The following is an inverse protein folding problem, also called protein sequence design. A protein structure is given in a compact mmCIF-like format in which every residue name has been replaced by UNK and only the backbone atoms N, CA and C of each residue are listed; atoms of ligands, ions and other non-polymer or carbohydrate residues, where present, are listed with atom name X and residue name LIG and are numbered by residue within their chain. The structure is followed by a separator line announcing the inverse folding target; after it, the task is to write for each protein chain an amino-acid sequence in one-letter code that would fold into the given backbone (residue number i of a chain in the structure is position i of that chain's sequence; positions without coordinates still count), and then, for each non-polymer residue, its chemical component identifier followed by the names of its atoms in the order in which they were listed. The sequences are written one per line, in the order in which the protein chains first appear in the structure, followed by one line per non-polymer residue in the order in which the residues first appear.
data_IF_825325958647
#
_entry.id   IF_825325958647
#
_cell.length_a   1.000
_cell.length_b   1.000
_cell.length_c   1.000
_cell.angle_alpha   90.00
_cell.angle_beta   90.00
_cell.angle_gamma   90.00
#
_symmetry.space_group_name_H-M   'P 1'
#
loop_
_entity.id
_entity.type
_entity.pdbx_description
1 polymer ?
#
# COMPACT_ATOMS: atom_id res chain seq x y z
N UNK A 1 -23.69 -24.13 29.64
CA UNK A 1 -22.15 -23.30 28.88
C UNK A 1 -23.05 -22.30 27.61
N UNK A 2 -22.98 -21.33 27.81
CA UNK A 2 -23.30 -20.07 27.06
C UNK A 2 -22.57 -20.52 26.14
N UNK A 3 -22.85 -20.27 24.83
CA UNK A 3 -22.19 -20.48 23.55
C UNK A 3 -21.92 -18.45 23.54
N UNK A 4 -21.36 -17.76 23.85
CA UNK A 4 -20.76 -16.70 23.80
C UNK A 4 -20.21 -16.05 21.75
N UNK A 5 -21.13 -16.46 21.19
CA UNK A 5 -20.95 -16.23 19.51
C UNK A 5 -20.17 -14.20 20.00
N UNK A 6 -19.23 -14.44 20.10
CA UNK A 6 -18.28 -13.19 19.84
C UNK A 6 -18.80 -12.20 19.22
N UNK A 7 -19.53 -10.92 19.59
CA UNK A 7 -20.11 -9.84 18.64
C UNK A 7 -18.95 -9.69 17.29
N UNK A 8 -18.88 -10.46 16.56
CA UNK A 8 -17.71 -10.13 15.75
C UNK A 8 -18.36 -8.55 14.74
N UNK A 9 -18.32 -7.73 15.48
CA UNK A 9 -18.77 -6.73 14.31
C UNK A 9 -17.70 -6.39 13.67
N UNK A 10 -17.81 -6.32 12.34
CA UNK A 10 -17.07 -5.70 11.05
C UNK A 10 -15.96 -4.46 11.54
N UNK A 11 -14.71 -4.32 11.51
CA UNK A 11 -14.12 -3.04 11.61
C UNK A 11 -14.67 -2.96 10.06
N UNK A 12 -14.59 -1.44 10.33
CA UNK A 12 -14.92 -0.57 9.03
C UNK A 12 -13.57 0.66 9.15
N UNK A 13 -12.54 0.56 8.10
CA UNK A 13 -11.82 1.89 7.71
C UNK A 13 -12.55 2.13 6.59
N UNK A 14 -12.31 3.99 7.00
CA UNK A 14 -12.76 4.22 5.93
C UNK A 14 -11.18 5.00 4.77
N UNK A 15 -11.24 5.62 3.76
CA UNK A 15 -9.86 6.09 3.25
C UNK A 15 -10.75 7.39 2.78
N UNK A 16 -9.90 8.42 3.20
CA UNK A 16 -10.13 9.75 2.08
C UNK A 16 -9.93 9.73 0.38
N UNK A 17 -9.04 9.19 -0.07
CA UNK A 17 -9.32 8.94 -1.23
C UNK A 17 -9.82 7.51 -1.96
N UNK A 18 -10.46 7.94 -3.15
CA UNK A 18 -10.62 6.16 -3.40
C UNK A 18 -9.54 4.91 -3.56
N UNK A 19 -9.87 3.84 -2.74
CA UNK A 19 -8.74 2.74 -2.39
C UNK A 19 -8.82 2.22 -4.05
N UNK A 20 -7.65 1.59 -4.93
CA UNK A 20 -7.68 1.34 -5.60
C UNK A 20 -6.91 -0.03 -5.56
N UNK A 21 -5.67 -0.50 -4.35
CA UNK A 21 -5.10 -1.65 -4.35
C UNK A 21 -5.29 -1.78 -3.10
N UNK A 22 -4.37 -3.54 -2.77
CA UNK A 22 -5.07 -3.91 -0.99
C UNK A 22 -3.78 -5.13 -1.55
N UNK A 23 -3.05 -5.28 -0.23
CA UNK A 23 -2.23 -6.10 -0.08
C UNK A 23 -2.03 -6.32 1.24
N UNK A 24 -1.62 -7.49 1.88
CA UNK A 24 -0.97 -7.87 3.04
C UNK A 24 0.11 -6.84 3.01
N UNK A 25 0.69 -7.05 4.05
CA UNK A 25 2.31 -7.30 5.25
C UNK A 25 2.95 -8.19 5.63
N UNK A 26 3.42 -9.05 4.31
CA UNK A 26 4.04 -10.69 4.15
C UNK A 26 5.22 -10.65 5.46
N UNK A 27 5.74 -9.61 5.48
CA UNK A 27 7.12 -9.75 6.36
C UNK A 27 6.51 -9.66 7.65
N UNK A 28 5.40 -8.68 8.43
CA UNK A 28 4.91 -8.77 9.73
C UNK A 28 4.33 -10.00 9.55
N UNK A 29 4.92 -10.50 10.81
CA UNK A 29 4.23 -12.03 11.42
C UNK A 29 3.68 -11.85 12.99
N UNK A 30 3.35 -11.14 13.42
CA UNK A 30 3.23 -10.67 14.75
C UNK A 30 1.93 -10.35 14.32
N UNK A 31 1.82 -9.37 13.62
CA UNK A 31 -0.19 -8.65 13.66
C UNK A 31 -0.28 -8.85 12.15
N UNK A 32 -1.65 -8.70 12.18
CA UNK A 32 -2.70 -8.58 10.76
C UNK A 32 -2.34 -7.39 10.51
N UNK A 33 -1.61 -7.41 9.40
CA UNK A 33 -1.46 -5.66 8.63
C UNK A 33 -1.80 -5.62 7.37
N UNK A 34 -2.66 -4.71 6.84
CA UNK A 34 -2.64 -4.20 5.45
C UNK A 34 -2.44 -3.02 4.84
N UNK A 35 -1.73 -3.06 3.37
CA UNK A 35 -1.63 -1.86 2.65
C UNK A 35 -2.81 -1.80 1.99
N UNK A 36 -3.35 -0.35 1.81
CA UNK A 36 -3.88 0.15 0.77
C UNK A 36 -3.23 1.42 -0.04
N UNK A 37 -3.36 1.22 -1.64
CA UNK A 37 -2.89 2.03 -2.64
C UNK A 37 -4.17 2.89 -3.10
N UNK A 38 -4.09 4.48 -2.86
CA UNK A 38 -5.39 5.12 -3.39
C UNK A 38 -5.25 6.01 -4.73
N UNK A 39 -5.98 6.28 -5.09
CA UNK A 39 -6.24 6.52 -6.83
C UNK A 39 -7.17 8.43 -6.42
N UNK A 40 -6.48 9.64 -6.98
CA UNK A 40 -6.77 11.03 -7.21
C UNK A 40 -5.65 11.06 -8.61
N UNK A 41 -6.77 11.66 -9.08
CA UNK A 41 -6.23 12.07 -10.44
C UNK A 41 -4.97 13.46 -10.39
N UNK A 42 -5.39 14.05 -8.88
CA UNK A 42 -4.58 15.10 -8.31
C UNK A 42 -3.26 14.13 -7.74
N UNK A 43 -1.89 14.29 -8.25
CA UNK A 43 -0.42 13.38 -8.29
C UNK A 43 -0.42 13.20 -7.09
N UNK A 44 -0.54 14.82 -6.33
CA UNK A 44 -0.16 14.29 -5.14
C UNK A 44 -0.83 14.08 -3.48
N UNK A 45 -2.00 13.70 -3.84
CA UNK A 45 -3.02 13.06 -3.66
C UNK A 45 -2.94 11.88 -2.74
N UNK A 46 -2.06 11.05 -3.79
CA UNK A 46 -1.96 9.72 -3.58
C UNK A 46 -1.35 9.26 -2.11
N UNK A 47 -2.13 8.27 -1.33
CA UNK A 47 -1.07 7.78 -0.31
C UNK A 47 -1.51 6.47 -0.07
N UNK A 48 -0.46 6.04 0.43
CA UNK A 48 -0.26 4.33 0.94
C UNK A 48 -0.97 4.35 2.73
N UNK A 49 -1.87 3.57 2.51
CA UNK A 49 -2.19 3.46 4.26
C UNK A 49 -2.03 2.08 4.72
N UNK A 50 -1.01 2.36 6.14
CA UNK A 50 -0.78 0.84 6.59
C UNK A 50 -1.32 0.84 7.72
N UNK A 51 -2.92 -0.03 7.67
CA UNK A 51 -3.83 -0.78 8.85
C UNK A 51 -3.03 -1.56 8.83
N UNK A 52 -2.82 -1.35 10.95
CA UNK A 52 -3.04 -2.72 11.77
C UNK A 52 -3.94 -3.29 12.65
N UNK A 53 -3.91 -4.42 12.94
CA UNK A 53 -5.15 -4.63 13.11
C UNK A 53 -4.70 -4.60 14.81
N UNK A 54 -5.30 -4.27 15.78
CA UNK A 54 -5.01 -4.30 17.24
C UNK A 54 -6.25 -5.82 18.01
N UNK A 55 -5.67 -6.80 17.88
CA UNK A 55 -6.65 -7.75 17.98
C UNK A 55 -7.18 -8.04 20.06
N UNK A 56 -5.96 -7.19 20.62
CA UNK A 56 -6.49 -7.14 22.12
C UNK A 56 -7.66 -6.26 22.35
N UNK A 57 -7.70 -4.92 21.31
CA UNK A 57 -8.51 -3.88 21.47
C UNK A 57 -9.79 -3.62 20.36
N UNK A 58 -9.46 -4.99 19.60
CA UNK A 58 -10.57 -4.93 18.22
C UNK A 58 -10.37 -3.74 17.49
N UNK A 59 -9.57 -3.00 17.61
CA UNK A 59 -9.49 -1.74 16.65
C UNK A 59 -8.73 -1.70 15.32
N UNK A 60 -8.46 -1.15 14.61
CA UNK A 60 -7.35 -0.67 13.41
C UNK A 60 -6.75 0.46 13.72
N UNK A 61 -5.89 0.72 13.91
CA UNK A 61 -4.19 1.50 13.93
C UNK A 61 -3.50 1.91 12.60
N UNK A 62 -4.20 2.96 11.62
CA UNK A 62 -3.87 3.54 10.42
C UNK A 62 -2.56 4.63 10.66
N UNK A 63 -1.30 4.39 9.70
CA UNK A 63 -0.40 5.00 9.25
C UNK A 63 -0.31 5.32 8.33
N UNK A 64 -0.03 6.76 7.44
CA UNK A 64 -0.58 7.53 6.27
C UNK A 64 0.92 7.54 5.51
N UNK A 65 1.13 7.23 4.41
CA UNK A 65 2.55 7.70 3.51
C UNK A 65 2.23 8.34 2.38
N UNK A 66 2.35 9.64 2.24
CA UNK A 66 2.38 10.30 1.14
C UNK A 66 2.60 9.67 -0.45
N UNK A 67 2.08 9.63 -1.51
CA UNK A 67 2.56 8.84 -2.43
C UNK A 67 2.34 9.94 -3.72
N UNK A 68 3.63 11.25 -3.81
CA UNK A 68 3.72 11.84 -4.40
C UNK A 68 4.14 12.08 -5.88
N UNK A 69 3.73 10.76 -6.13
CA UNK A 69 4.30 10.31 -8.39
C UNK A 69 2.60 10.09 -8.47
N UNK A 70 1.71 9.38 -8.37
CA UNK A 70 0.44 9.61 -8.82
C UNK A 70 -0.32 8.67 -8.82
N UNK A 71 -1.35 8.15 -9.13
CA UNK A 71 -2.53 6.75 -8.91
C UNK A 71 -1.60 5.62 -8.69
N UNK A 72 -2.01 5.03 -7.66
CA UNK A 72 -1.08 3.35 -7.59
C UNK A 72 -2.40 2.74 -7.96
N UNK A 73 -1.94 1.73 -8.90
CA UNK A 73 -2.27 1.22 -10.05
C UNK A 73 -2.37 -0.60 -9.83
N UNK A 74 -0.95 -0.86 -8.75
CA UNK A 74 -0.60 -1.65 -8.36
C UNK A 74 0.25 -1.34 -6.80
N UNK A 75 0.06 -2.31 -5.89
CA UNK A 75 0.72 -2.53 -4.57
C UNK A 75 1.13 -3.89 -4.14
N UNK A 76 2.49 -4.06 -3.82
CA UNK A 76 3.25 -5.14 -3.40
C UNK A 76 3.45 -4.85 -2.32
N UNK A 77 3.89 -5.88 -1.01
CA UNK A 77 4.85 -6.06 0.10
C UNK A 77 5.95 -6.61 -0.03
N UNK A 78 6.93 -6.57 0.57
CA UNK A 78 8.37 -7.32 0.47
C UNK A 78 8.01 -8.38 0.91
N UNK A 79 8.27 -9.47 1.07
CA UNK A 79 8.16 -11.17 1.88
C UNK A 79 9.38 -11.31 3.12
N UNK A 80 10.53 -10.06 2.63
CA UNK A 80 11.31 -10.10 4.05
C UNK A 80 11.70 -9.24 4.81
N UNK A 81 11.41 -7.75 4.27
CA UNK A 81 11.49 -6.72 5.08
C UNK A 81 10.06 -6.08 4.77
N UNK A 82 9.45 -5.72 5.89
CA UNK A 82 8.47 -5.05 6.70
C UNK A 82 8.25 -3.33 6.07
N UNK A 83 9.45 -3.03 6.09
CA UNK A 83 9.99 -1.46 5.53
C UNK A 83 9.92 -1.09 3.97
N UNK A 84 9.78 -2.39 3.17
CA UNK A 84 9.78 -2.20 1.43
C UNK A 84 8.42 -2.85 0.91
N UNK A 85 7.92 -1.69 0.13
CA UNK A 85 6.60 -2.23 -0.82
C UNK A 85 7.43 -1.62 -2.08
N UNK A 86 6.53 -2.29 -3.24
CA UNK A 86 6.35 -1.60 -4.45
C UNK A 86 5.13 -1.13 -5.06
N UNK A 87 5.16 -0.47 -6.04
CA UNK A 87 4.51 0.64 -6.38
C UNK A 87 4.05 0.66 -7.71
N UNK A 88 3.22 -0.26 -8.39
CA UNK A 88 2.89 0.26 -10.35
C UNK A 88 2.12 1.43 -10.00
N UNK A 89 2.36 3.01 -10.54
CA UNK A 89 1.68 4.01 -10.67
C UNK A 89 1.79 4.83 -12.14
N UNK A 90 0.73 5.79 -12.16
CA UNK A 90 0.14 6.43 -13.35
C UNK A 90 -0.09 7.69 -12.92
N UNK A 91 0.41 8.87 -13.63
CA UNK A 91 -0.20 9.90 -13.63
C UNK A 91 -0.70 11.04 -14.85
N UNK A 92 -1.79 11.75 -14.91
CA UNK A 92 -2.58 12.48 -15.85
C UNK A 92 -1.49 13.24 -16.09
N UNK A 93 0.04 13.69 -15.65
CA UNK A 93 1.20 14.75 -16.31
C UNK A 93 2.05 13.89 -16.70
N UNK A 94 1.89 12.67 -17.04
CA UNK A 94 2.83 11.92 -18.05
C UNK A 94 2.45 10.95 -18.94
N UNK A 95 0.93 11.53 -19.50
CA UNK A 95 0.10 10.56 -20.25
C UNK A 95 -0.32 9.18 -20.08
N UNK A 96 -0.25 9.17 -18.89
CA UNK A 96 -0.78 8.28 -17.92
C UNK A 96 0.00 6.75 -18.51
N UNK A 97 1.58 7.08 -18.57
CA UNK A 97 2.37 6.23 -18.75
C UNK A 97 3.03 5.37 -17.36
N UNK A 98 2.69 4.03 -17.51
CA UNK A 98 3.27 3.45 -16.19
C UNK A 98 4.52 3.45 -15.55
N UNK A 99 4.58 3.37 -14.68
CA UNK A 99 6.21 3.92 -13.87
C UNK A 99 6.26 2.84 -12.34
N UNK A 100 7.13 2.36 -12.49
CA UNK A 100 7.52 1.24 -10.92
C UNK A 100 8.43 1.64 -10.21
N UNK A 101 8.07 1.56 -8.45
CA UNK A 101 9.34 2.03 -7.51
C UNK A 101 9.40 1.08 -6.53
N UNK A 102 10.42 0.95 -5.81
CA UNK A 102 10.21 0.34 -4.77
C UNK A 102 10.79 1.62 -3.87
N UNK A 103 10.19 1.48 -3.02
CA UNK A 103 9.51 2.53 -1.59
C UNK A 103 10.18 1.72 -0.10
N UNK A 104 10.55 2.79 0.76
CA UNK A 104 11.07 2.34 2.02
C UNK A 104 9.49 3.10 2.80
N UNK A 105 8.82 2.31 3.98
CA UNK A 105 7.71 2.92 4.77
C UNK A 105 8.73 3.81 5.71
N UNK A 106 8.45 4.85 6.20
CA UNK A 106 9.21 5.54 7.17
C UNK A 106 8.56 5.32 8.17
N UNK A 107 8.76 5.37 9.86
CA UNK A 107 8.12 4.84 11.16
C UNK A 107 7.18 5.38 11.30
N UNK A 108 6.80 7.03 11.06
CA UNK A 108 5.91 7.64 11.53
C UNK A 108 5.07 8.32 9.79
N UNK A 109 3.95 8.86 10.11
CA UNK A 109 3.30 9.57 8.87
C UNK A 109 4.23 10.30 7.91
N UNK A 110 4.05 10.43 6.78
CA UNK A 110 4.89 11.69 6.29
C UNK A 110 5.25 10.90 4.79
N UNK A 111 6.20 11.26 3.96
CA UNK A 111 6.52 10.67 2.65
C UNK A 111 7.10 9.03 2.14
N UNK A 112 6.35 8.43 0.97
CA UNK A 112 7.38 6.97 0.82
C UNK A 112 8.73 7.93 0.43
N UNK A 113 9.59 7.24 1.29
CA UNK A 113 11.20 7.20 0.35
C UNK A 113 11.44 5.78 -0.56
N UNK A 114 11.86 6.96 -1.34
CA UNK A 114 12.21 6.12 -2.73
C UNK A 114 13.29 5.64 -2.81
N UNK A 115 13.14 4.20 -2.91
CA UNK A 115 14.71 3.53 -3.18
C UNK A 115 15.03 3.31 -4.54
N UNK A 116 14.18 3.28 -5.25
CA UNK A 116 14.66 3.36 -6.83
C UNK A 116 13.11 3.03 -7.71
N UNK A 117 13.32 3.86 -8.57
CA UNK A 117 12.36 3.69 -9.57
C UNK A 117 13.06 3.10 -10.71
N UNK A 118 11.97 1.57 -11.31
CA UNK A 118 12.79 1.33 -12.39
C UNK A 118 12.86 1.64 -13.40
N UNK A 119 13.49 1.48 -14.61
CA UNK A 119 13.31 1.87 -16.06
C UNK A 119 12.42 1.15 -17.41
N UNK A 120 11.30 1.90 -16.73
CA UNK A 120 10.05 1.20 -17.45
C UNK A 120 9.32 2.55 -18.87
N UNK A 121 10.02 2.96 -19.29
CA UNK A 121 9.67 4.44 -19.54
C UNK A 121 9.04 3.79 -21.49
N UNK A 122 10.06 2.63 -21.80
CA UNK A 122 10.09 2.35 -23.01
C UNK A 122 8.70 1.09 -23.02
N UNK A 123 8.31 1.01 -21.84
CA UNK A 123 7.37 0.34 -22.38
C UNK A 123 5.93 0.87 -21.65
N UNK A 124 6.31 2.06 -21.92
CA UNK A 124 4.47 2.97 -21.61
C UNK A 124 3.71 2.55 -20.89
N UNK A 125 2.44 2.25 -20.92
CA UNK A 125 1.35 1.60 -20.98
C UNK A 125 1.30 0.15 -20.18
N UNK A 126 2.22 -0.67 -20.75
CA UNK A 126 2.36 -2.19 -20.57
C UNK A 126 2.36 -2.80 -19.25
N UNK A 127 3.65 -1.80 -18.63
CA UNK A 127 3.86 -2.26 -16.85
C UNK A 127 2.37 -2.26 -16.60
N UNK A 128 1.88 -3.42 -15.37
CA UNK A 128 0.42 -3.95 -14.88
C UNK A 128 1.29 -3.80 -13.51
N UNK A 129 2.16 -4.48 -13.03
CA UNK A 129 2.57 -5.18 -11.88
C UNK A 129 4.03 -4.82 -11.48
N UNK A 130 4.40 -4.68 -10.32
CA UNK A 130 5.95 -5.59 -10.01
C UNK A 130 5.79 -6.15 -8.71
N UNK A 131 5.98 -7.23 -8.64
CA UNK A 131 6.30 -7.72 -7.44
C UNK A 131 7.75 -8.71 -6.95
N UNK A 132 7.34 -8.79 -5.49
CA UNK A 132 9.05 -9.15 -5.44
C UNK A 132 8.62 -10.98 -5.37
N UNK A 133 10.12 -11.57 -5.89
CA UNK A 133 10.41 -12.85 -5.45
C UNK A 133 9.74 -13.77 -4.71
N UNK A 134 8.76 -14.39 -4.38
CA UNK A 134 8.41 -15.49 -3.17
C UNK A 134 9.64 -16.10 -2.24
N UNK A 135 10.57 -16.10 -3.06
CA UNK A 135 11.97 -16.65 -1.90
C UNK A 135 12.63 -15.36 -2.42
N UNK A 136 13.46 -15.54 -1.10
CA UNK A 136 14.89 -14.75 -1.30
C UNK A 136 16.00 -15.06 -2.10
#
# INVERSE_FOLDING_TARGET
MSNNIMSNNPLIYGVEFQARSLCSLHAESDQDCFLIGTQSLITSNNQVHLVKLQEETNTLCPQIYEHSCGEIWSLASSPTDKCLITTCYASIERDCEKFTALWRLPENDGHLENVITFPTEKYGTDVKVTTFHPTK
#
